data_IF_287255326633
#
_entry.id   IF_287255326633
#
_cell.length_a   1.000
_cell.length_b   1.000
_cell.length_c   1.000
_cell.angle_alpha   90.00
_cell.angle_beta   90.00
_cell.angle_gamma   90.00
#
_symmetry.space_group_name_H-M   'P 1'
#
loop_
_entity.id
_entity.type
_entity.pdbx_description
1 polymer ?
#
# COMPACT_ATOMS: atom_id res chain seq x y z
N UNK A 1 -19.41 -5.53 22.10
CA UNK A 1 -18.04 -4.39 22.14
C UNK A 1 -17.29 -4.84 20.93
N UNK A 2 -17.46 -4.21 19.65
CA UNK A 2 -16.59 -4.57 18.95
C UNK A 2 -15.70 -3.65 18.83
N UNK A 3 -14.78 -4.31 17.84
CA UNK A 3 -13.40 -3.84 17.52
C UNK A 3 -13.56 -2.04 16.77
N UNK A 4 -14.18 -1.98 16.08
CA UNK A 4 -15.16 -0.47 16.10
C UNK A 4 -15.03 0.66 16.65
N UNK A 5 -15.08 0.30 18.18
CA UNK A 5 -15.43 1.23 19.34
C UNK A 5 -14.08 1.46 20.15
N UNK A 6 -13.06 0.72 20.04
CA UNK A 6 -11.66 1.20 20.46
C UNK A 6 -10.88 1.79 19.64
N UNK A 7 -10.81 1.51 18.42
CA UNK A 7 -9.56 2.10 17.41
C UNK A 7 -9.89 3.60 17.10
N UNK A 8 -8.83 3.74 16.64
CA UNK A 8 -8.60 5.19 15.52
C UNK A 8 -9.45 5.47 14.18
N UNK A 9 -10.64 5.99 14.07
CA UNK A 9 -10.97 5.94 12.35
C UNK A 9 -9.97 5.17 11.39
N UNK A 10 -8.81 5.95 11.94
CA UNK A 10 -7.71 6.14 10.49
C UNK A 10 -7.15 5.20 10.31
N UNK A 11 -7.10 3.83 11.34
CA UNK A 11 -7.01 2.42 11.73
C UNK A 11 -8.06 1.71 11.32
N UNK A 12 -9.33 1.43 11.19
CA UNK A 12 -10.57 1.16 11.24
C UNK A 12 -10.55 1.37 9.65
N UNK A 13 -10.79 2.34 9.11
CA UNK A 13 -9.93 2.71 7.44
C UNK A 13 -9.24 2.15 6.60
N UNK A 14 -7.81 2.15 7.50
CA UNK A 14 -6.97 1.14 7.10
C UNK A 14 -6.83 -0.59 6.75
N UNK A 15 -7.54 -0.56 7.95
CA UNK A 15 -7.96 -2.02 8.10
C UNK A 15 -9.25 -2.68 6.70
N UNK A 16 -9.85 -2.07 6.30
CA UNK A 16 -11.00 -1.70 5.15
C UNK A 16 -10.27 -1.64 4.12
N UNK A 17 -9.35 -0.87 3.82
CA UNK A 17 -8.84 -0.88 2.57
C UNK A 17 -7.84 -1.96 1.94
N UNK A 18 -7.28 -2.28 3.20
CA UNK A 18 -6.14 -3.66 2.97
C UNK A 18 -7.32 -4.60 2.76
N UNK A 19 -8.49 -4.98 3.47
CA UNK A 19 -9.31 -6.10 3.46
C UNK A 19 -9.35 -5.99 1.91
N UNK A 20 -10.23 -4.50 0.91
CA UNK A 20 -10.74 -4.35 0.04
C UNK A 20 -9.72 -4.87 -1.59
N UNK A 21 -8.20 -4.90 -0.96
CA UNK A 21 -7.40 -4.54 -2.11
C UNK A 21 -6.98 -6.11 -2.17
N UNK A 22 -6.66 -6.85 -1.10
CA UNK A 22 -6.11 -8.09 -0.86
C UNK A 22 -7.61 -8.76 -1.81
N UNK A 23 -8.96 -8.80 -1.32
CA UNK A 23 -9.83 -9.59 -1.66
C UNK A 23 -10.63 -9.35 -3.10
N UNK A 24 -9.93 -8.48 -3.71
CA UNK A 24 -10.43 -7.63 -5.02
C UNK A 24 -11.85 -6.87 -5.14
N UNK A 25 -11.91 -6.20 -3.60
CA UNK A 25 -13.37 -5.33 -3.49
C UNK A 25 -13.92 -5.93 -2.43
N UNK A 26 -15.08 -5.34 -2.00
CA UNK A 26 -15.80 -6.14 -1.13
C UNK A 26 -17.28 -6.30 -1.53
N UNK A 27 -17.91 -6.94 -0.82
CA UNK A 27 -18.78 -7.08 -1.43
C UNK A 27 -20.04 -6.12 -0.76
N UNK A 28 -21.01 -5.32 -1.52
CA UNK A 28 -22.26 -4.53 -1.51
C UNK A 28 -22.60 -4.49 0.04
N UNK A 29 -23.25 -5.17 0.47
CA UNK A 29 -23.88 -5.68 1.78
C UNK A 29 -22.51 -5.12 2.75
N UNK A 30 -21.53 -6.09 2.77
CA UNK A 30 -20.18 -5.68 3.60
C UNK A 30 -20.06 -4.42 3.46
N UNK A 31 -20.00 -3.50 2.57
CA UNK A 31 -19.13 -2.48 2.25
C UNK A 31 -20.39 -1.16 3.07
N UNK A 32 -21.96 -1.90 2.85
CA UNK A 32 -22.87 -0.47 3.21
C UNK A 32 -23.06 -1.26 4.75
N UNK A 33 -22.37 -1.76 5.20
CA UNK A 33 -22.40 -2.63 6.49
C UNK A 33 -21.12 -1.77 7.37
N UNK A 34 -20.03 -1.64 6.64
CA UNK A 34 -19.25 -1.05 7.60
C UNK A 34 -19.15 0.34 7.11
N UNK A 35 -19.82 1.39 6.49
CA UNK A 35 -20.44 2.46 6.00
C UNK A 35 -21.05 3.08 7.13
N UNK A 36 -22.12 1.88 7.35
CA UNK A 36 -22.96 2.17 8.33
C UNK A 36 -22.49 2.54 9.58
N UNK A 37 -21.92 1.54 10.29
CA UNK A 37 -20.77 1.27 11.45
C UNK A 37 -20.08 2.45 11.63
N UNK A 38 -19.07 2.97 10.54
CA UNK A 38 -18.30 3.85 11.02
C UNK A 38 -18.90 5.64 11.23
N UNK A 39 -20.62 5.55 10.16
CA UNK A 39 -21.48 6.95 10.85
C UNK A 39 -21.66 6.52 11.93
N UNK A 40 -22.04 5.42 12.49
CA UNK A 40 -22.54 5.86 13.88
C UNK A 40 -21.66 5.84 14.95
N UNK A 41 -21.04 5.69 14.54
CA UNK A 41 -19.44 6.00 15.63
C UNK A 41 -18.64 6.97 15.64
N UNK A 42 -18.23 7.49 14.16
CA UNK A 42 -17.80 8.95 13.99
C UNK A 42 -18.48 10.05 13.49
N UNK A 43 -19.82 9.65 13.19
CA UNK A 43 -20.53 10.54 12.58
C UNK A 43 -20.40 11.04 11.27
N UNK A 44 -21.42 11.43 10.40
CA UNK A 44 -21.79 11.32 8.89
C UNK A 44 -20.94 12.10 8.62
N UNK A 45 -19.70 13.12 9.01
CA UNK A 45 -18.85 13.89 8.04
C UNK A 45 -17.47 12.82 7.99
N UNK A 46 -17.56 11.61 8.53
CA UNK A 46 -16.52 11.13 7.47
C UNK A 46 -16.89 10.64 6.22
N UNK A 47 -18.23 10.90 6.12
CA UNK A 47 -18.94 10.20 4.34
C UNK A 47 -18.07 10.70 2.87
N UNK A 48 -17.58 11.91 2.88
CA UNK A 48 -16.74 12.22 2.01
C UNK A 48 -15.39 11.77 1.64
N UNK A 49 -14.81 11.35 2.85
CA UNK A 49 -13.54 10.84 3.26
C UNK A 49 -13.42 9.31 2.71
N UNK A 50 -14.88 9.28 3.08
CA UNK A 50 -14.78 7.38 2.53
C UNK A 50 -15.18 7.47 0.67
N UNK A 51 -15.36 8.45 0.70
CA UNK A 51 -16.01 8.26 -1.05
C UNK A 51 -14.62 8.88 -1.55
N UNK A 52 -14.06 9.80 -1.44
CA UNK A 52 -12.57 10.23 -1.85
C UNK A 52 -11.51 8.66 -1.69
N UNK A 53 -11.32 7.84 -0.53
CA UNK A 53 -10.86 6.70 -0.86
C UNK A 53 -11.25 5.72 -1.85
N UNK A 54 -12.92 5.76 -2.12
CA UNK A 54 -13.60 4.78 -3.18
C UNK A 54 -13.43 5.34 -4.24
N UNK A 55 -12.42 6.72 -4.62
CA UNK A 55 -12.62 7.10 -5.99
C UNK A 55 -10.79 6.98 -5.99
N UNK A 56 -9.96 6.49 -4.88
CA UNK A 56 -8.58 6.17 -5.13
C UNK A 56 -8.59 4.74 -5.36
N UNK A 57 -9.80 3.80 -5.70
CA UNK A 57 -9.72 2.83 -5.69
C UNK A 57 -9.17 2.19 -4.42
N UNK A 58 -9.01 2.79 -3.05
CA UNK A 58 -8.37 2.13 -1.50
C UNK A 58 -9.54 1.27 -1.68
N UNK A 59 -10.88 1.95 -1.57
CA UNK A 59 -12.16 0.78 -1.03
C UNK A 59 -13.44 0.31 -2.24
N UNK A 60 -12.86 -0.64 -2.75
CA UNK A 60 -13.68 -0.86 -3.64
C UNK A 60 -15.53 -2.03 -4.01
N UNK A 61 -15.75 -1.47 -4.22
CA UNK A 61 -17.75 -2.48 -4.30
C UNK A 61 -16.90 -3.75 -5.11
N UNK A 62 -17.06 -5.41 -5.37
CA UNK A 62 -16.20 -6.15 -5.69
C UNK A 62 -17.83 -6.41 -6.68
N UNK A 63 -17.35 -6.58 -8.41
CA UNK A 63 -17.88 -6.51 -9.49
C UNK A 63 -18.89 -5.97 -9.64
N UNK A 64 -18.84 -4.41 -8.72
CA UNK A 64 -20.18 -3.31 -9.06
C UNK A 64 -18.66 -2.35 -10.32
N UNK A 65 -19.24 -2.21 -11.23
CA UNK A 65 -18.66 -0.58 -12.11
C UNK A 65 -19.76 0.55 -11.72
N UNK A 66 -19.72 0.84 -10.32
CA UNK A 66 -20.07 1.90 -9.83
C UNK A 66 -19.58 3.61 -10.13
N UNK A 67 -20.64 4.49 -10.30
CA UNK A 67 -20.14 5.97 -10.81
C UNK A 67 -18.51 6.38 -9.82
N UNK A 68 -18.76 6.05 -8.69
CA UNK A 68 -17.68 5.79 -7.72
C UNK A 68 -16.43 5.19 -7.77
N UNK A 69 -16.49 4.12 -8.18
CA UNK A 69 -15.39 2.92 -8.03
C UNK A 69 -14.67 3.78 -9.57
N UNK A 70 -13.41 3.47 -9.49
CA UNK A 70 -12.06 3.78 -10.44
C UNK A 70 -12.64 2.89 -11.41
N UNK A 71 -12.68 2.85 -13.17
CA UNK A 71 -12.77 2.06 -13.76
C UNK A 71 -11.41 1.54 -14.01
N UNK A 72 -10.53 1.98 -13.59
CA UNK A 72 -9.04 0.82 -13.28
C UNK A 72 -8.72 0.53 -12.02
N UNK A 73 -8.94 -0.60 -12.01
CA UNK A 73 -8.14 -0.51 -10.15
C UNK A 73 -6.68 -0.56 -10.18
N UNK A 74 -6.40 -0.18 -8.83
CA UNK A 74 -5.31 0.04 -8.77
C UNK A 74 -4.13 -1.76 -8.63
N UNK A 75 -4.88 -2.14 -8.23
CA UNK A 75 -4.34 -3.89 -7.82
C UNK A 75 -5.56 -4.93 -8.05
N UNK A 76 -4.90 -5.59 -9.17
CA UNK A 76 -6.20 -6.86 -9.74
C UNK A 76 -5.26 -8.12 -8.94
N UNK A 77 -6.17 -9.29 -8.94
CA UNK A 77 -5.70 -10.74 -8.65
C UNK A 77 -4.91 -10.70 -7.39
N UNK A 78 -5.01 -9.75 -6.47
CA UNK A 78 -3.70 -9.80 -5.24
C UNK A 78 -3.28 -11.22 -4.87
N UNK A 79 -4.35 -12.34 -4.70
CA UNK A 79 -4.26 -14.07 -4.44
C UNK A 79 -3.30 -14.81 -5.67
N UNK A 80 -3.32 -13.87 -6.87
CA UNK A 80 -2.54 -14.92 -8.10
C UNK A 80 -1.29 -14.34 -7.85
N UNK A 81 -1.16 -12.97 -7.71
CA UNK A 81 0.03 -12.30 -7.90
C UNK A 81 0.88 -12.63 -6.49
N UNK A 82 0.53 -13.00 -5.34
CA UNK A 82 0.92 -13.29 -4.56
C UNK A 82 1.89 -14.80 -4.47
N UNK A 83 0.90 -15.64 -5.05
CA UNK A 83 1.56 -17.03 -5.42
C UNK A 83 2.37 -17.16 -6.57
N UNK A 84 2.34 -16.26 -7.24
CA UNK A 84 3.55 -16.47 -8.81
C UNK A 84 4.53 -15.54 -8.43
N UNK A 85 4.54 -14.27 -7.30
CA UNK A 85 5.68 -13.50 -6.67
C UNK A 85 6.17 -14.07 -5.61
N UNK A 86 5.44 -15.13 -4.55
CA UNK A 86 5.45 -15.51 -3.25
C UNK A 86 5.70 -14.27 -2.23
N UNK A 87 4.76 -13.65 -2.59
CA UNK A 87 4.65 -12.27 -1.62
C UNK A 87 4.52 -13.04 0.12
N UNK A 88 3.97 -13.71 0.17
CA UNK A 88 3.63 -14.50 1.66
C UNK A 88 4.30 -15.42 1.87
N UNK A 89 5.46 -14.94 2.91
CA UNK A 89 6.31 -16.40 3.05
C UNK A 89 6.23 -16.73 5.00
N UNK A 90 5.96 -17.83 5.27
CA UNK A 90 5.39 -18.69 6.00
C UNK A 90 7.31 -18.63 7.10
N UNK A 91 6.86 -18.53 8.19
CA UNK A 91 8.16 -18.74 9.16
C UNK A 91 9.55 -18.12 9.03
N UNK A 92 9.20 -16.54 8.65
CA UNK A 92 10.62 -15.66 8.53
C UNK A 92 11.05 -15.62 9.88
N UNK A 93 10.57 -15.50 11.08
CA UNK A 93 10.92 -14.72 12.50
C UNK A 93 11.74 -15.65 13.08
N UNK A 94 12.22 -16.66 12.75
CA UNK A 94 12.97 -17.60 13.57
C UNK A 94 14.83 -17.49 13.80
N UNK A 95 14.80 -16.48 12.64
CA UNK A 95 16.44 -16.32 12.77
C UNK A 95 16.49 -14.41 12.97
N UNK A 96 18.16 -14.65 13.47
CA UNK A 96 18.46 -13.17 14.23
C UNK A 96 19.43 -12.49 12.38
N UNK A 97 19.40 -13.27 11.42
CA UNK A 97 20.22 -13.11 10.55
C UNK A 97 18.88 -12.99 9.13
N UNK A 98 18.00 -11.65 8.32
CA UNK A 98 17.20 -11.54 7.42
C UNK A 98 17.75 -12.34 6.17
N UNK A 99 17.31 -13.63 6.10
CA UNK A 99 17.38 -14.35 4.67
C UNK A 99 16.28 -13.59 3.45
N UNK A 100 15.00 -13.33 3.92
CA UNK A 100 14.57 -12.78 3.23
C UNK A 100 13.83 -11.60 2.65
N UNK A 101 13.74 -10.76 2.15
CA UNK A 101 12.70 -9.02 2.01
C UNK A 101 11.64 -9.16 3.26
N UNK A 102 10.74 -10.68 2.93
CA UNK A 102 9.78 -10.93 3.84
C UNK A 102 9.84 -10.13 5.03
N UNK A 103 11.29 -10.34 5.82
CA UNK A 103 11.48 -10.47 7.19
C UNK A 103 10.90 -8.73 7.62
N UNK A 104 10.85 -7.73 6.49
CA UNK A 104 10.62 -6.78 6.87
C UNK A 104 9.45 -5.92 7.45
N UNK A 105 8.10 -7.20 6.88
CA UNK A 105 6.73 -6.59 7.10
C UNK A 105 6.79 -8.56 7.66
N UNK A 106 7.26 -9.26 8.47
CA UNK A 106 7.08 -10.20 9.45
C UNK A 106 6.06 -11.25 8.57
N UNK A 107 7.08 -11.51 7.64
CA UNK A 107 6.25 -12.41 6.34
C UNK A 107 5.42 -12.06 4.91
N UNK A 108 5.93 -10.90 5.13
CA UNK A 108 5.31 -10.24 3.76
C UNK A 108 6.58 -9.61 3.04
N UNK A 109 6.80 -9.76 1.49
CA UNK A 109 7.30 -8.98 0.60
C UNK A 109 6.46 -7.96 0.22
N UNK A 110 7.26 -6.79 0.26
CA UNK A 110 6.35 -5.95 -0.69
C UNK A 110 6.56 -6.17 -2.31
N UNK A 111 5.38 -6.04 -3.14
CA UNK A 111 4.79 -6.02 -3.79
C UNK A 111 6.44 -5.33 -4.94
N UNK A 112 6.66 -4.09 -4.51
CA UNK A 112 7.29 -2.95 -5.27
C UNK A 112 9.31 -4.49 -5.13
N UNK A 113 9.73 -4.75 -4.47
CA UNK A 113 10.52 -5.32 -3.87
C UNK A 113 10.42 -6.89 -4.74
N UNK A 114 9.71 -7.71 -4.56
CA UNK A 114 9.51 -8.74 -5.28
C UNK A 114 9.76 -8.46 -6.97
N UNK A 115 9.32 -7.39 -7.76
CA UNK A 115 9.17 -7.13 -8.91
C UNK A 115 10.36 -6.50 -9.48
N UNK A 116 11.30 -5.65 -8.21
CA UNK A 116 12.64 -5.68 -8.78
C UNK A 116 13.67 -6.77 -8.33
N UNK A 117 13.25 -7.71 -7.91
CA UNK A 117 14.36 -8.96 -7.81
C UNK A 117 14.16 -9.80 -8.69
N UNK A 118 12.93 -10.29 -9.21
CA UNK A 118 12.41 -10.51 -10.32
C UNK A 118 12.61 -10.14 -11.42
N UNK A 119 12.49 -9.21 -11.99
CA UNK A 119 12.85 -8.59 -13.12
C UNK A 119 14.36 -8.89 -13.63
N UNK A 120 15.16 -9.43 -14.26
CA UNK A 120 16.24 -9.23 -14.52
C UNK A 120 17.00 -8.60 -15.78
N UNK A 121 18.02 -7.95 -15.56
CA UNK A 121 18.60 -6.83 -15.92
C UNK A 121 18.30 -6.31 -17.45
N UNK A 122 17.81 -7.20 -18.07
CA UNK A 122 17.61 -7.18 -19.48
C UNK A 122 16.82 -6.50 -20.64
N UNK A 123 15.39 -6.86 -19.71
CA UNK A 123 14.09 -6.43 -20.14
C UNK A 123 13.29 -4.85 -19.91
N UNK A 124 14.38 -4.10 -19.36
CA UNK A 124 14.38 -2.58 -19.35
C UNK A 124 14.62 -1.93 -20.00
N UNK A 125 13.47 -1.41 -20.72
CA UNK A 125 14.54 -0.31 -21.79
C UNK A 125 15.10 0.97 -21.44
N UNK A 126 16.20 0.58 -21.37
CA UNK A 126 17.51 0.90 -21.22
C UNK A 126 17.23 2.40 -22.28
N UNK A 127 16.95 3.77 -22.13
CA UNK A 127 16.82 4.75 -22.47
C UNK A 127 18.36 5.44 -22.11
N UNK A 128 19.68 4.52 -23.26
CA UNK A 128 20.88 5.63 -23.15
C UNK A 128 20.39 6.98 -24.12
N UNK A 129 21.11 7.81 -23.31
CA UNK A 129 21.20 8.99 -23.49
C UNK A 129 22.46 9.63 -24.11
N UNK A 130 22.92 10.89 -25.13
CA UNK A 130 23.87 10.88 -25.68
C UNK A 130 25.22 11.07 -24.41
N UNK A 131 24.85 11.29 -22.88
CA UNK A 131 25.38 11.81 -21.97
C UNK A 131 26.75 10.28 -21.97
N UNK A 132 27.77 11.08 -21.69
CA UNK A 132 28.98 9.94 -21.34
C UNK A 132 28.99 8.99 -20.23
N UNK A 133 29.36 7.88 -20.42
CA UNK A 133 28.69 6.31 -19.74
C UNK A 133 29.65 7.20 -18.29
N UNK A 134 28.97 6.98 -17.25
CA UNK A 134 30.18 6.35 -15.73
C UNK A 134 30.86 5.81 -15.93
N UNK A 135 32.26 5.54 -15.22
CA UNK A 135 33.27 4.34 -15.46
C UNK A 135 32.44 3.22 -14.71
N UNK A 136 31.75 3.29 -13.82
CA UNK A 136 31.02 2.22 -13.10
C UNK A 136 29.61 2.47 -13.19
N UNK A 137 28.39 1.34 -13.57
CA UNK A 137 26.96 1.62 -13.46
C UNK A 137 26.45 1.93 -12.38
N UNK A 138 26.82 2.95 -11.54
CA UNK A 138 25.87 3.04 -10.81
C UNK A 138 24.43 3.43 -11.25
N UNK A 139 23.67 2.13 -10.40
CA UNK A 139 21.97 2.33 -10.44
C UNK A 139 21.80 3.30 -9.35
N UNK A 140 20.28 4.37 -9.61
CA UNK A 140 19.69 5.02 -9.29
C UNK A 140 18.37 4.40 -9.26
N UNK A 141 17.79 4.40 -8.10
CA UNK A 141 15.71 3.95 -7.92
C UNK A 141 14.98 5.20 -7.79
N UNK A 142 14.48 5.58 -8.66
CA UNK A 142 13.62 6.74 -8.32
C UNK A 142 12.38 6.45 -8.11
N UNK A 143 11.30 6.39 -7.25
CA UNK A 143 10.07 6.28 -7.20
C UNK A 143 9.14 7.50 -6.88
N UNK A 144 8.09 7.30 -7.68
CA UNK A 144 7.02 8.39 -7.45
C UNK A 144 5.97 7.70 -6.65
N UNK A 145 5.11 8.55 -5.67
CA UNK A 145 3.85 8.62 -4.84
C UNK A 145 4.67 8.13 -3.34
N UNK A 146 5.98 7.48 -3.54
CA UNK A 146 6.72 7.62 -1.99
C UNK A 146 7.08 5.97 -1.44
N UNK A 147 7.92 5.94 -0.62
CA UNK A 147 7.92 4.64 -0.02
C UNK A 147 8.04 4.56 1.86
N UNK A 148 7.79 3.19 1.76
CA UNK A 148 7.56 2.72 3.30
C UNK A 148 9.05 2.92 3.63
N UNK A 149 9.45 2.92 4.88
CA UNK A 149 10.84 2.62 5.09
C UNK A 149 11.07 1.25 5.10
N UNK A 150 10.37 0.09 5.77
CA UNK A 150 10.18 -0.89 5.57
C UNK A 150 10.79 -1.71 4.31
N UNK A 151 10.11 -1.06 3.25
CA UNK A 151 10.36 -0.93 1.88
C UNK A 151 11.45 -0.68 1.57
N UNK A 152 12.29 0.93 2.14
CA UNK A 152 13.48 0.85 1.76
C UNK A 152 14.69 0.19 2.15
N UNK A 153 14.12 -0.51 3.57
CA UNK A 153 15.16 -1.52 4.27
C UNK A 153 15.27 -3.17 3.20
N UNK A 154 14.00 -3.02 2.67
CA UNK A 154 14.14 -4.55 1.61
C UNK A 154 14.64 -4.22 0.80
N UNK A 155 14.97 -3.21 -0.03
CA UNK A 155 15.63 -2.87 -1.17
C UNK A 155 17.01 -2.56 -1.08
N UNK A 156 17.84 -1.98 0.43
CA UNK A 156 18.81 -1.92 0.48
C UNK A 156 19.39 -3.32 0.54
N UNK A 157 18.51 -4.26 1.33
CA UNK A 157 19.02 -5.71 1.46
C UNK A 157 18.84 -6.37 -0.10
N UNK A 158 18.30 -6.48 -0.33
CA UNK A 158 17.64 -7.19 -1.85
C UNK A 158 18.95 -6.83 -3.52
N UNK A 159 19.15 -5.58 -2.94
CA UNK A 159 19.63 -4.68 -4.23
C UNK A 159 20.92 -4.23 -3.77
N UNK A 160 21.49 -4.42 -3.43
CA UNK A 160 22.93 -3.88 -3.04
C UNK A 160 23.78 -2.98 -4.31
N UNK A 161 23.75 -3.01 -5.53
CA UNK A 161 23.73 -2.63 -6.90
C UNK A 161 22.91 -0.80 -6.98
N UNK A 162 21.70 -0.64 -5.86
CA UNK A 162 21.22 0.37 -5.93
C UNK A 162 22.00 1.37 -5.53
N UNK A 163 22.68 2.26 -5.78
CA UNK A 163 23.79 3.49 -4.67
C UNK A 163 22.89 4.41 -3.96
N UNK A 164 21.53 4.85 -4.89
CA UNK A 164 20.66 6.11 -4.07
C UNK A 164 19.30 5.48 -4.37
N UNK A 165 18.48 5.59 -3.66
CA UNK A 165 16.89 5.87 -3.56
C UNK A 165 16.54 7.11 -3.94
N UNK A 166 15.69 7.59 -4.60
CA UNK A 166 15.22 8.74 -4.30
C UNK A 166 13.75 8.69 -4.21
N UNK A 167 13.21 9.35 -3.68
CA UNK A 167 11.59 9.10 -3.35
C UNK A 167 11.18 10.77 -3.27
N UNK A 168 9.95 10.88 -3.89
CA UNK A 168 8.87 12.20 -3.35
C UNK A 168 8.68 12.21 -2.04
N UNK A 169 8.49 11.18 -1.71
CA UNK A 169 8.26 11.15 -0.16
C UNK A 169 8.59 10.25 0.64
N UNK A 170 8.68 9.59 1.76
CA UNK A 170 8.55 8.94 2.53
C UNK A 170 6.81 8.64 3.22
N UNK A 171 6.65 7.78 3.27
CA UNK A 171 5.43 7.44 3.07
C UNK A 171 5.06 6.52 4.32
N UNK A 172 3.83 6.20 5.35
CA UNK A 172 3.03 5.54 5.91
C UNK A 172 2.09 5.10 5.51
N UNK A 173 1.50 4.18 6.28
CA UNK A 173 -0.34 4.01 5.92
C UNK A 173 -1.23 4.81 6.66
N UNK A 174 -0.89 5.34 7.30
CA UNK A 174 -1.63 6.43 8.53
C UNK A 174 -1.60 8.27 7.59
N UNK A 175 -0.32 8.08 6.94
CA UNK A 175 0.22 9.06 6.33
C UNK A 175 -0.74 9.27 4.43
N UNK A 176 -0.70 7.81 3.98
CA UNK A 176 -1.39 7.68 2.66
C UNK A 176 -2.83 7.59 3.00
N UNK A 177 -3.72 7.11 4.04
CA UNK A 177 -5.11 7.34 4.47
C UNK A 177 -5.72 8.63 4.68
N UNK A 178 -4.58 9.75 5.61
CA UNK A 178 -5.24 10.66 6.00
C UNK A 178 -4.85 11.76 4.55
N UNK A 179 -3.89 11.66 3.83
CA UNK A 179 -3.75 12.77 2.26
C UNK A 179 -4.94 12.59 1.60
N UNK A 180 -6.12 11.66 1.47
CA UNK A 180 -7.19 11.84 1.15
C UNK A 180 -8.52 12.12 2.25
N UNK A 181 -8.19 13.15 3.15
CA UNK A 181 -9.17 13.50 4.80
C UNK A 181 -8.86 15.10 4.25
N UNK A 182 -9.67 15.84 2.96
CA UNK A 182 -9.20 17.26 2.63
C UNK A 182 -10.18 18.30 3.56
N UNK A 183 -10.95 17.55 4.90
CA UNK A 183 -11.75 18.51 5.75
C UNK A 183 -10.90 18.22 6.78
N UNK A 184 -10.21 17.39 7.43
CA UNK A 184 -9.35 17.39 8.47
C UNK A 184 -9.97 16.95 9.11
N UNK A 185 -10.77 15.38 9.60
CA UNK A 185 -11.35 15.00 10.43
C UNK A 185 -11.04 13.92 10.86
N UNK A 186 -9.67 13.42 10.32
CA UNK A 186 -8.91 12.23 11.05
C UNK A 186 -8.30 13.26 12.61
N UNK A 187 -8.43 14.43 12.16
CA UNK A 187 -7.42 15.38 13.32
C UNK A 187 -8.90 15.86 14.48
N UNK A 188 -9.71 15.69 14.10
CA UNK A 188 -10.51 16.29 15.14
C UNK A 188 -10.80 14.69 16.58
N UNK A 189 -10.98 13.74 15.88
CA UNK A 189 -10.83 12.16 16.55
C UNK A 189 -9.57 12.26 17.29
N UNK A 190 -8.96 13.03 16.79
CA UNK A 190 -7.28 12.63 17.82
C UNK A 190 -7.28 13.87 19.30
N UNK A 191 -8.13 14.75 18.81
CA UNK A 191 -8.33 16.17 20.16
C UNK A 191 -9.12 15.39 21.21
N UNK A 192 -10.21 14.98 20.67
CA UNK A 192 -11.28 14.03 21.74
C UNK A 192 -10.85 12.95 22.65
N UNK A 193 -9.67 12.83 22.64
CA UNK A 193 -8.92 11.87 23.41
C UNK A 193 -8.56 12.41 24.53
#
# INVERSE_FOLDING_TARGET
MSIIESLDITQIVKLIALQSLVSDGLKKETLDTYKRLIVDTHGSNCLPWLMCLQQAGLIREKAGQTHINSANPIISGFAKTAKQMRLLVDDVHSTVKPTDAAYFYAGYASLLVRHLEGHDRTQWKTVVGDAPLLRSPKKMLFVIGGLTMAEIASIRFSLPDITAICVTSTVTGTQLVRSFDQHGFAFKDALRR
#
